data_IF_978774417898
#
_entry.id   IF_978774417898
#
_cell.length_a   1.000
_cell.length_b   1.000
_cell.length_c   1.000
_cell.angle_alpha   90.00
_cell.angle_beta   90.00
_cell.angle_gamma   90.00
#
_symmetry.space_group_name_H-M   'P 1'
#
loop_
_entity.id
_entity.type
_entity.pdbx_description
1 polymer ?
#
# COMPACT_ATOMS: atom_id res chain seq x y z
N UNK A 1 -25.74 26.24 -48.07
CA UNK A 1 -25.90 25.15 -48.16
C UNK A 1 -24.81 23.96 -48.74
N UNK A 2 -24.02 24.59 -49.56
CA UNK A 2 -22.79 23.52 -49.79
C UNK A 2 -21.76 23.18 -48.80
N UNK A 3 -22.19 23.99 -47.67
CA UNK A 3 -21.42 24.13 -46.45
C UNK A 3 -21.62 23.05 -45.69
N UNK A 4 -22.65 22.64 -45.51
CA UNK A 4 -23.25 21.70 -44.59
C UNK A 4 -23.26 19.72 -45.35
N UNK A 5 -22.94 19.79 -46.94
CA UNK A 5 -22.39 19.31 -48.15
C UNK A 5 -20.83 18.50 -47.59
N UNK A 6 -20.31 19.81 -48.06
CA UNK A 6 -18.85 19.68 -47.53
C UNK A 6 -18.29 18.93 -46.13
N UNK A 7 -19.24 19.69 -44.83
CA UNK A 7 -18.55 18.99 -43.71
C UNK A 7 -19.65 17.89 -43.26
N UNK A 8 -18.95 17.00 -43.88
CA UNK A 8 -19.20 15.63 -43.93
C UNK A 8 -18.52 14.48 -42.70
N UNK A 9 -19.30 14.02 -41.99
CA UNK A 9 -18.55 12.37 -41.07
C UNK A 9 -17.37 12.55 -41.06
N UNK A 10 -16.40 12.72 -42.16
CA UNK A 10 -14.99 12.44 -42.29
C UNK A 10 -14.08 13.75 -41.02
N UNK A 11 -14.63 14.98 -41.32
CA UNK A 11 -14.31 15.81 -39.99
C UNK A 11 -14.39 15.82 -39.10
N UNK A 12 -15.41 14.66 -38.16
CA UNK A 12 -15.33 14.32 -36.94
C UNK A 12 -14.45 13.01 -36.64
N UNK A 13 -14.51 12.35 -38.11
CA UNK A 13 -13.69 10.80 -38.34
C UNK A 13 -12.07 11.09 -37.72
N UNK A 14 -11.50 13.02 -38.22
CA UNK A 14 -10.84 12.77 -38.26
C UNK A 14 -9.72 13.80 -36.91
N UNK A 15 -10.71 14.55 -36.68
CA UNK A 15 -10.80 14.72 -35.18
C UNK A 15 -10.51 13.76 -34.34
N UNK A 16 -11.46 13.11 -34.26
CA UNK A 16 -11.40 11.97 -33.42
C UNK A 16 -10.15 10.77 -33.85
N UNK A 17 -9.46 10.05 -35.11
CA UNK A 17 -8.51 9.83 -35.49
C UNK A 17 -7.21 10.68 -34.78
N UNK A 18 -7.08 11.93 -34.85
CA UNK A 18 -5.75 13.03 -34.15
C UNK A 18 -5.74 12.87 -33.13
N UNK A 19 -7.23 12.85 -32.18
CA UNK A 19 -7.42 13.03 -30.67
C UNK A 19 -7.07 11.68 -30.17
N UNK A 20 -7.14 10.24 -30.43
CA UNK A 20 -7.17 9.13 -30.71
C UNK A 20 -6.31 8.78 -30.76
N UNK A 21 -5.40 8.90 -31.60
CA UNK A 21 -3.96 8.84 -31.50
C UNK A 21 -2.55 9.56 -31.10
N UNK A 22 -3.18 10.51 -30.24
CA UNK A 22 -2.39 11.40 -29.32
C UNK A 22 -2.60 10.68 -28.13
N UNK A 23 -4.11 10.16 -27.37
CA UNK A 23 -4.52 9.27 -26.72
C UNK A 23 -3.38 7.93 -26.39
N UNK A 24 -3.54 7.29 -27.77
CA UNK A 24 -2.78 6.08 -28.02
C UNK A 24 -1.09 6.16 -27.70
N UNK A 25 -0.77 7.16 -28.23
CA UNK A 25 0.62 7.61 -28.07
C UNK A 25 0.95 8.02 -26.46
N UNK A 26 0.04 8.57 -25.58
CA UNK A 26 -0.05 8.85 -23.86
C UNK A 26 -0.03 8.07 -23.46
N UNK A 27 -1.31 6.99 -23.65
CA UNK A 27 -1.33 5.90 -22.67
C UNK A 27 -0.77 4.59 -22.99
N UNK A 28 0.18 4.45 -24.32
CA UNK A 28 0.83 3.27 -24.63
C UNK A 28 2.96 3.76 -24.37
N UNK A 29 2.59 5.40 -25.13
CA UNK A 29 4.36 5.75 -24.90
C UNK A 29 4.82 6.73 -23.32
N UNK A 30 3.87 7.27 -23.31
CA UNK A 30 3.87 8.13 -22.54
C UNK A 30 3.76 7.63 -20.96
N UNK A 31 2.96 6.55 -20.62
CA UNK A 31 2.93 5.46 -19.88
C UNK A 31 3.86 4.96 -19.46
N UNK A 32 4.13 3.95 -20.20
CA UNK A 32 5.53 2.45 -19.97
C UNK A 32 6.65 3.28 -20.41
N UNK A 33 7.46 4.45 -21.10
CA UNK A 33 8.59 4.64 -21.56
C UNK A 33 8.67 6.14 -20.54
N UNK A 34 8.11 6.68 -20.57
CA UNK A 34 8.38 8.86 -19.96
C UNK A 34 8.35 8.56 -18.29
N UNK A 35 7.11 7.95 -17.95
CA UNK A 35 6.76 7.67 -16.79
C UNK A 35 8.01 7.29 -15.77
N UNK A 36 8.13 5.86 -16.38
CA UNK A 36 9.35 5.00 -15.44
C UNK A 36 10.57 6.15 -15.69
N UNK A 37 10.88 6.21 -16.84
CA UNK A 37 12.30 7.23 -17.11
C UNK A 37 12.44 8.41 -16.39
N UNK A 38 11.71 9.14 -16.23
CA UNK A 38 11.16 10.35 -15.34
C UNK A 38 11.35 9.84 -13.91
N UNK A 39 10.91 8.92 -13.64
CA UNK A 39 10.82 8.23 -11.71
C UNK A 39 12.89 8.18 -11.70
N UNK A 40 13.06 7.54 -12.81
CA UNK A 40 14.63 6.92 -12.66
C UNK A 40 15.55 7.98 -12.84
N UNK A 41 14.87 8.66 -13.89
CA UNK A 41 15.85 10.22 -13.34
C UNK A 41 15.75 10.93 -12.26
N UNK A 42 14.57 11.41 -11.63
CA UNK A 42 14.02 11.91 -10.20
C UNK A 42 14.69 11.09 -9.11
N UNK A 43 14.97 10.08 -9.15
CA UNK A 43 15.56 9.31 -8.71
C UNK A 43 14.86 9.06 -7.27
N UNK A 44 15.20 9.28 -6.02
CA UNK A 44 15.27 9.00 -4.69
C UNK A 44 14.44 10.40 -4.00
N UNK A 45 13.77 11.35 -4.83
CA UNK A 45 13.01 12.28 -4.35
C UNK A 45 11.43 11.65 -4.66
N UNK A 46 11.05 10.53 -5.67
CA UNK A 46 9.83 10.24 -5.40
C UNK A 46 9.44 9.37 -5.06
N UNK A 47 10.69 8.01 -4.37
CA UNK A 47 10.26 7.75 -3.58
C UNK A 47 10.32 7.98 -1.90
N UNK A 48 9.32 8.44 -1.73
CA UNK A 48 8.44 8.61 -0.63
C UNK A 48 6.83 8.77 -0.24
N UNK A 49 7.17 7.61 0.77
CA UNK A 49 7.88 7.29 1.95
C UNK A 49 9.00 6.10 2.29
N UNK A 50 9.70 6.56 2.06
CA UNK A 50 10.51 5.20 2.81
C UNK A 50 10.21 5.75 4.66
N UNK A 51 9.43 4.79 4.75
CA UNK A 51 9.09 4.66 6.16
C UNK A 51 9.60 3.37 5.76
N UNK A 52 10.83 2.90 6.59
CA UNK A 52 11.16 1.72 7.69
C UNK A 52 10.41 1.25 8.38
N UNK A 53 9.54 0.71 8.09
CA UNK A 53 8.64 0.31 9.31
C UNK A 53 9.22 -0.52 10.06
N UNK A 54 10.97 -0.66 10.36
CA UNK A 54 11.68 -1.33 10.79
C UNK A 54 12.75 -0.43 12.63
N UNK A 55 11.18 -0.48 12.69
CA UNK A 55 11.72 0.15 14.25
C UNK A 55 9.74 -0.41 15.04
N UNK A 56 10.07 -1.34 16.12
CA UNK A 56 9.00 -1.25 16.69
C UNK A 56 8.02 -2.67 16.42
N UNK A 57 8.28 -3.80 16.17
CA UNK A 57 7.63 -4.70 16.48
C UNK A 57 8.85 -5.95 17.08
N UNK A 58 9.53 -5.21 18.19
CA UNK A 58 10.47 -6.14 18.23
C UNK A 58 10.59 -5.69 19.97
N UNK A 59 9.68 -5.04 20.37
CA UNK A 59 10.11 -4.47 22.23
C UNK A 59 8.95 -4.57 22.78
N UNK A 60 8.61 -5.98 23.32
CA UNK A 60 7.82 -6.09 24.06
C UNK A 60 6.06 -5.82 23.67
N UNK A 61 5.30 -6.71 22.66
CA UNK A 61 4.16 -6.91 23.48
C UNK A 61 4.26 -7.81 24.86
N UNK A 62 3.54 -7.27 25.96
CA UNK A 62 4.02 -7.93 27.24
C UNK A 62 2.74 -9.26 26.60
N UNK A 63 3.84 -9.89 27.20
CA UNK A 63 2.74 -11.34 26.71
C UNK A 63 1.85 -10.98 27.82
N UNK A 64 0.85 -10.82 27.58
CA UNK A 64 -0.26 -10.07 28.99
C UNK A 64 -0.39 -11.81 29.26
N UNK A 65 0.15 -11.73 30.30
CA UNK A 65 0.21 -13.16 30.95
C UNK A 65 -1.21 -13.98 31.34
N UNK A 66 -1.70 -14.67 30.57
CA UNK A 66 -3.08 -15.02 30.37
C UNK A 66 -2.86 -16.66 31.26
N UNK A 67 -1.60 -17.08 31.86
CA UNK A 67 -1.53 -18.03 32.26
C UNK A 67 -2.48 -17.41 34.00
N UNK A 68 -2.29 -15.94 34.31
CA UNK A 68 -3.38 -15.75 35.88
C UNK A 68 -4.52 -15.91 35.24
N UNK A 69 -5.50 -15.60 34.79
CA UNK A 69 -6.49 -15.49 34.25
C UNK A 69 -7.27 -17.17 33.78
N UNK A 70 -6.12 -18.32 33.93
CA UNK A 70 -5.86 -19.82 33.73
C UNK A 70 -6.21 -19.87 35.10
N UNK A 71 -5.28 -19.52 36.13
CA UNK A 71 -5.28 -20.22 37.49
C UNK A 71 -6.29 -19.65 38.42
N UNK A 72 -7.07 -18.84 38.05
CA UNK A 72 -7.70 -17.66 38.73
C UNK A 72 -9.58 -17.82 38.50
N UNK A 73 -9.45 -19.20 38.07
CA UNK A 73 -10.67 -19.38 37.64
C UNK A 73 -11.07 -20.41 37.98
N UNK A 74 -11.11 -21.26 39.19
CA UNK A 74 -11.89 -22.44 40.12
C UNK A 74 -11.84 -23.71 40.14
N UNK A 75 -10.47 -24.16 39.69
CA UNK A 75 -9.51 -25.67 40.21
C UNK A 75 -8.08 -25.33 40.33
N UNK A 76 -7.47 -25.56 41.71
CA UNK A 76 -6.34 -26.05 41.66
C UNK A 76 -6.49 -25.64 43.47
N UNK A 77 -6.69 -26.13 44.06
CA UNK A 77 -6.22 -25.33 45.28
C UNK A 77 -4.79 -26.52 45.87
N UNK A 78 -4.14 -25.43 46.14
CA UNK A 78 -2.40 -25.95 46.42
C UNK A 78 -1.85 -24.80 47.45
N UNK A 79 -2.34 -25.07 48.26
CA UNK A 79 -1.43 -25.85 49.81
C UNK A 79 -0.21 -25.23 49.85
N UNK A 80 -0.09 -24.71 50.95
CA UNK A 80 0.90 -23.84 51.76
C UNK A 80 2.16 -24.56 52.15
N UNK A 81 3.54 -24.47 51.48
CA UNK A 81 4.66 -24.95 51.62
C UNK A 81 4.97 -24.45 53.40
N UNK A 82 4.83 -25.74 54.18
CA UNK A 82 5.21 -25.59 55.97
C UNK A 82 6.91 -25.67 55.35
N UNK A 83 7.34 -24.99 56.43
CA UNK A 83 9.09 -25.49 56.44
C UNK A 83 9.75 -24.48 56.93
N UNK A 84 9.75 -23.28 57.69
CA UNK A 84 10.99 -22.63 58.35
C UNK A 84 11.71 -23.53 59.42
N UNK A 85 12.51 -24.57 59.11
CA UNK A 85 13.69 -25.15 59.93
C UNK A 85 14.88 -24.49 59.74
N UNK A 86 15.13 -23.65 60.39
CA UNK A 86 16.62 -23.55 61.21
C UNK A 86 17.20 -22.04 61.75
N UNK A 87 17.35 -22.40 62.65
CA UNK A 87 17.98 -21.03 63.75
C UNK A 87 17.42 -21.26 65.32
#
# INVERSE_FOLDING_TARGET
>A
MLALLASTVTSVAQIGLTVGMGLLIDTLIVRTFVLPSMVVLLGRWFWWPSVPLEHRIGRRAPVVEVDRVAQDGLAVAVRMPSGTSSG
#
